data_IF_558043219023
#
_entry.id   IF_558043219023
#
_cell.length_a   1.000
_cell.length_b   1.000
_cell.length_c   1.000
_cell.angle_alpha   90.00
_cell.angle_beta   90.00
_cell.angle_gamma   90.00
#
_symmetry.space_group_name_H-M   'P 1'
#
loop_
_entity.id
_entity.type
_entity.pdbx_description
1 polymer ?
#
# COMPACT_ATOMS: atom_id res chain seq x y z
N UNK A 1 14.72 12.05 -23.41
CA UNK A 1 13.69 12.56 -23.27
C UNK A 1 13.87 14.33 -23.81
N UNK A 2 15.00 14.62 -24.18
CA UNK A 2 14.63 16.37 -24.99
C UNK A 2 14.71 16.03 -26.56
N UNK A 3 14.89 14.71 -27.74
CA UNK A 3 14.58 14.53 -28.03
C UNK A 3 12.82 14.24 -28.59
N UNK A 4 12.34 13.78 -27.74
CA UNK A 4 10.76 14.10 -28.04
C UNK A 4 9.79 15.12 -27.19
N UNK A 5 10.55 15.71 -26.43
CA UNK A 5 10.07 17.12 -26.38
C UNK A 5 10.52 18.49 -27.35
N UNK A 6 11.64 18.35 -28.34
CA UNK A 6 11.71 18.71 -29.38
C UNK A 6 10.85 18.14 -30.38
N UNK A 7 10.73 17.07 -30.66
CA UNK A 7 9.99 16.29 -31.67
C UNK A 7 7.76 17.13 -31.69
N UNK A 8 7.62 17.28 -30.10
CA UNK A 8 6.64 17.59 -30.05
C UNK A 8 6.22 18.84 -30.03
N UNK A 9 7.94 19.68 -29.22
CA UNK A 9 7.54 21.42 -29.44
C UNK A 9 7.88 22.02 -30.84
N UNK A 10 8.05 21.01 -31.60
CA UNK A 10 8.74 21.81 -32.47
C UNK A 10 9.77 22.82 -32.44
N UNK A 11 11.14 22.50 -31.08
CA UNK A 11 11.79 23.67 -30.75
C UNK A 11 13.23 22.38 -31.15
N UNK A 12 14.16 23.66 -30.74
CA UNK A 12 15.52 22.95 -31.68
C UNK A 12 16.30 21.90 -30.12
N UNK A 13 16.67 20.62 -30.92
CA UNK A 13 17.07 19.72 -29.64
C UNK A 13 18.27 19.98 -28.62
N UNK A 14 18.82 21.23 -29.11
CA UNK A 14 19.95 21.63 -28.34
C UNK A 14 20.01 22.30 -27.04
N UNK A 15 18.44 23.36 -27.91
CA UNK A 15 18.09 24.38 -26.56
C UNK A 15 17.26 23.60 -25.49
N UNK A 16 16.51 22.30 -25.78
CA UNK A 16 15.74 21.88 -25.04
C UNK A 16 16.69 20.98 -23.98
N UNK A 17 17.50 20.45 -24.89
CA UNK A 17 18.81 19.54 -23.87
C UNK A 17 19.16 20.28 -23.00
N UNK A 18 19.29 22.10 -23.39
CA UNK A 18 20.35 23.09 -22.05
C UNK A 18 19.00 23.17 -21.09
N UNK A 19 17.72 23.44 -21.38
CA UNK A 19 16.48 23.79 -20.61
C UNK A 19 16.49 22.76 -19.39
N UNK A 20 16.61 21.34 -19.99
CA UNK A 20 16.55 20.69 -19.06
C UNK A 20 17.85 20.36 -18.43
N UNK A 21 18.70 20.17 -18.67
CA UNK A 21 19.75 20.49 -18.03
C UNK A 21 20.48 21.70 -16.90
N UNK A 22 19.50 22.39 -17.01
CA UNK A 22 19.41 23.43 -16.15
C UNK A 22 17.73 23.61 -15.39
N UNK A 23 17.29 22.55 -15.29
CA UNK A 23 16.05 22.45 -14.29
C UNK A 23 16.41 22.10 -12.85
N UNK A 24 15.70 23.19 -11.96
CA UNK A 24 15.75 23.48 -10.77
C UNK A 24 14.73 22.37 -10.01
N UNK A 25 15.12 21.93 -8.91
CA UNK A 25 14.43 21.04 -7.91
C UNK A 25 13.41 21.23 -7.83
N UNK A 26 12.65 20.54 -7.82
CA UNK A 26 11.01 20.69 -8.31
C UNK A 26 10.41 21.37 -9.80
N UNK A 27 11.40 21.33 -10.70
CA UNK A 27 11.40 22.06 -12.33
C UNK A 27 11.27 20.66 -12.95
N UNK A 28 10.04 20.69 -13.78
CA UNK A 28 10.26 19.03 -14.66
C UNK A 28 9.22 19.91 -15.86
N UNK A 29 8.94 18.78 -16.97
CA UNK A 29 8.10 18.91 -18.06
C UNK A 29 7.07 18.17 -18.28
N UNK A 30 5.50 18.46 -17.82
CA UNK A 30 4.78 17.79 -17.94
C UNK A 30 4.43 17.67 -19.74
N UNK A 31 4.35 15.83 -20.42
CA UNK A 31 4.28 15.97 -21.83
C UNK A 31 3.00 15.19 -21.78
N UNK A 32 2.63 15.92 -22.56
CA UNK A 32 1.51 14.69 -23.52
C UNK A 32 1.66 14.59 -24.99
N UNK A 33 0.56 14.61 -25.91
CA UNK A 33 1.33 13.77 -26.77
C UNK A 33 1.44 14.51 -27.87
N UNK A 34 0.41 16.15 -27.83
CA UNK A 34 0.30 17.20 -28.79
C UNK A 34 1.14 18.70 -27.81
N UNK A 35 1.49 18.53 -26.79
CA UNK A 35 2.45 19.66 -25.91
C UNK A 35 3.61 19.05 -24.73
N UNK A 36 4.46 20.12 -24.76
CA UNK A 36 4.99 19.37 -23.30
C UNK A 36 5.56 21.30 -22.69
N UNK A 37 4.95 21.28 -21.10
CA UNK A 37 5.39 22.26 -20.58
C UNK A 37 5.92 22.39 -19.56
N UNK A 38 6.77 23.42 -19.42
CA UNK A 38 7.62 23.41 -18.04
C UNK A 38 6.63 23.75 -16.66
N UNK A 39 6.71 23.06 -15.70
CA UNK A 39 6.02 23.02 -14.67
C UNK A 39 6.75 22.61 -13.44
N UNK A 40 6.60 23.79 -12.20
CA UNK A 40 7.08 23.91 -11.02
C UNK A 40 6.27 23.21 -10.52
N UNK A 41 6.35 21.82 -9.82
CA UNK A 41 6.04 20.80 -9.00
C UNK A 41 6.41 21.33 -7.33
N UNK A 42 6.01 21.69 -6.79
CA UNK A 42 6.12 21.63 -5.14
C UNK A 42 5.53 20.25 -4.29
N UNK A 43 6.02 19.70 -4.07
CA UNK A 43 5.90 18.08 -3.61
C UNK A 43 5.47 18.23 -2.01
N UNK A 44 4.22 18.05 -1.57
CA UNK A 44 3.66 18.10 -0.83
C UNK A 44 3.31 16.37 -0.40
N UNK A 45 3.94 16.01 0.63
CA UNK A 45 3.68 14.62 1.10
C UNK A 45 1.78 14.33 1.56
N UNK A 46 1.00 14.43 1.16
CA UNK A 46 -0.65 14.17 1.39
C UNK A 46 0.10 13.15 2.73
N UNK A 47 -0.87 13.86 3.90
CA UNK A 47 -0.97 13.23 4.70
C UNK A 47 -1.69 11.75 4.43
N UNK A 48 -1.19 10.52 5.12
CA UNK A 48 -1.73 9.51 4.76
C UNK A 48 -3.24 9.30 5.18
N UNK A 49 -4.68 9.07 3.95
CA UNK A 49 -5.72 9.29 4.80
C UNK A 49 -5.80 8.04 5.83
N UNK A 50 -6.04 8.34 6.85
CA UNK A 50 -6.24 6.87 7.86
C UNK A 50 -7.61 6.54 7.35
N UNK A 51 -7.66 5.54 6.99
CA UNK A 51 -8.76 4.35 6.42
C UNK A 51 -8.98 3.91 7.34
N UNK A 52 -10.39 4.89 7.72
CA UNK A 52 -11.35 4.14 8.87
C UNK A 52 -11.84 3.21 8.47
N UNK A 53 -11.07 1.83 8.76
CA UNK A 53 -12.08 0.53 8.55
C UNK A 53 -13.22 0.32 8.86
N UNK A 54 -14.20 0.33 7.66
CA UNK A 54 -15.30 0.22 8.59
C UNK A 54 -15.50 -1.78 9.01
N UNK A 55 -15.53 -1.59 10.22
CA UNK A 55 -15.97 -2.97 10.58
C UNK A 55 -17.18 -3.57 10.69
N UNK A 56 -17.42 -4.86 9.91
CA UNK A 56 -18.77 -5.59 9.55
C UNK A 56 -18.69 -6.37 10.62
N UNK A 57 -19.93 -5.58 12.07
CA UNK A 57 -20.22 -5.86 13.04
C UNK A 57 -20.67 -7.83 13.19
N UNK A 58 -21.55 -7.96 12.19
CA UNK A 58 -22.08 -9.35 12.05
C UNK A 58 -21.33 -10.36 11.59
N UNK A 59 -20.32 -9.72 10.66
CA UNK A 59 -18.88 -10.69 10.19
C UNK A 59 -18.19 -10.92 11.04
N UNK A 60 -17.80 -9.87 11.80
CA UNK A 60 -16.75 -9.89 12.91
C UNK A 60 -17.17 -10.44 14.25
N UNK A 61 -18.43 -10.82 14.75
CA UNK A 61 -19.13 -11.78 15.56
C UNK A 61 -19.26 -13.03 15.05
N UNK A 62 -19.22 -13.50 13.88
CA UNK A 62 -19.48 -14.58 13.22
C UNK A 62 -18.23 -15.13 13.26
N UNK A 63 -17.56 -14.56 12.46
CA UNK A 63 -16.11 -15.16 12.48
C UNK A 63 -15.03 -15.11 13.65
N UNK A 64 -15.29 -14.48 14.81
CA UNK A 64 -14.61 -14.49 16.14
C UNK A 64 -15.76 -16.02 17.01
N UNK A 65 -16.31 -16.02 17.04
CA UNK A 65 -17.09 -17.60 17.19
C UNK A 65 -16.57 -18.23 16.31
N UNK A 66 -16.83 -18.83 15.72
CA UNK A 66 -16.41 -19.70 14.56
C UNK A 66 -14.73 -19.78 15.05
N UNK A 67 -13.73 -19.17 14.87
CA UNK A 67 -12.49 -19.25 15.48
C UNK A 67 -12.28 -19.19 16.98
N UNK A 68 -13.25 -19.56 18.07
CA UNK A 68 -13.21 -19.33 19.21
C UNK A 68 -12.38 -17.95 19.70
N UNK A 69 -12.39 -16.88 19.28
CA UNK A 69 -11.50 -15.46 19.56
C UNK A 69 -12.46 -14.56 20.41
N UNK A 70 -11.77 -13.91 21.19
CA UNK A 70 -13.02 -12.62 21.84
C UNK A 70 -12.25 -11.75 20.63
N UNK A 71 -14.54 -11.36 20.66
CA UNK A 71 -14.63 -10.13 19.71
C UNK A 71 -14.07 -8.95 19.53
N UNK A 72 -13.62 -8.78 20.79
CA UNK A 72 -13.27 -7.31 20.89
C UNK A 72 -11.58 -7.52 21.07
N UNK A 73 -11.10 -8.49 21.16
CA UNK A 73 -9.54 -8.99 20.56
C UNK A 73 -9.52 -8.76 18.96
N UNK A 74 -10.34 -9.42 18.20
CA UNK A 74 -10.40 -9.61 16.77
C UNK A 74 -10.72 -7.64 16.10
N UNK A 75 -11.73 -7.16 16.81
CA UNK A 75 -11.68 -5.97 16.89
C UNK A 75 -10.37 -4.77 16.59
N UNK A 76 -10.16 -5.18 17.48
CA UNK A 76 -8.60 -4.23 18.21
C UNK A 76 -7.44 -4.50 16.69
N UNK A 77 -7.21 -6.06 16.41
CA UNK A 77 -6.44 -5.97 15.64
C UNK A 77 -7.00 -5.92 14.24
N UNK A 78 -8.15 -5.86 13.19
CA UNK A 78 -8.69 -5.08 12.46
C UNK A 78 -8.73 -3.52 12.64
N UNK A 79 -8.87 -2.91 13.26
CA UNK A 79 -8.45 -1.56 13.21
C UNK A 79 -6.92 -1.25 13.44
N UNK A 80 -6.12 -2.17 13.92
CA UNK A 80 -4.79 -1.31 13.46
C UNK A 80 -4.04 -2.38 12.56
N UNK A 81 -4.56 -3.82 12.12
CA UNK A 81 -4.17 -4.11 10.71
C UNK A 81 -4.99 -4.35 9.65
N UNK A 82 -4.04 -3.47 8.57
CA UNK A 82 -4.87 -3.58 7.14
C UNK A 82 -4.87 -4.45 6.64
N UNK A 83 -5.74 -5.18 5.80
CA UNK A 83 -6.25 -6.18 4.90
C UNK A 83 -4.58 -6.37 4.16
N UNK A 84 -4.24 -5.21 3.78
CA UNK A 84 -3.06 -4.95 2.90
C UNK A 84 -1.88 -5.61 3.63
N UNK A 85 -1.76 -4.81 4.63
CA UNK A 85 -0.39 -4.86 5.47
C UNK A 85 -0.35 -6.48 5.63
N UNK A 86 -1.66 -7.07 6.64
CA UNK A 86 -1.40 -8.47 6.31
C UNK A 86 -0.83 -9.60 5.07
N UNK A 87 -1.56 -8.89 4.46
CA UNK A 87 -1.98 -10.10 2.95
C UNK A 87 -0.11 -9.52 2.82
N UNK A 88 0.54 -8.70 2.23
CA UNK A 88 1.85 -8.86 2.54
C UNK A 88 2.75 -9.44 3.29
N UNK A 89 2.54 -9.36 4.68
CA UNK A 89 3.19 -9.96 6.21
C UNK A 89 3.35 -11.50 5.41
N UNK A 90 2.02 -12.00 5.31
CA UNK A 90 1.82 -13.50 4.88
C UNK A 90 2.63 -14.22 3.49
N UNK A 91 2.66 -13.05 2.62
CA UNK A 91 3.02 -13.07 1.12
C UNK A 91 5.36 -13.29 1.67
N UNK A 92 5.72 -12.34 2.34
CA UNK A 92 6.87 -12.19 3.16
C UNK A 92 6.90 -13.73 3.64
N UNK A 93 6.07 -14.29 4.44
CA UNK A 93 5.79 -14.99 5.71
C UNK A 93 6.77 -14.13 6.97
N UNK A 94 6.70 -13.38 6.90
CA UNK A 94 6.93 -12.28 8.18
C UNK A 94 6.25 -12.65 9.46
N UNK A 95 5.82 -13.90 9.87
CA UNK A 95 5.69 -14.20 11.07
C UNK A 95 5.94 -13.29 12.48
N UNK A 96 7.43 -12.57 12.19
CA UNK A 96 7.98 -11.82 13.16
C UNK A 96 6.97 -10.41 13.58
N UNK A 97 6.86 -10.15 12.24
CA UNK A 97 6.01 -8.65 12.12
C UNK A 97 4.30 -9.63 12.80
N UNK A 98 4.23 -10.51 12.31
CA UNK A 98 2.43 -10.96 12.83
C UNK A 98 2.30 -11.29 13.98
N UNK A 99 3.68 -11.66 14.74
CA UNK A 99 3.83 -12.14 15.86
C UNK A 99 3.46 -10.82 16.96
N UNK A 100 3.90 -9.15 16.36
CA UNK A 100 3.79 -8.17 17.14
C UNK A 100 2.35 -8.01 17.11
N UNK A 101 1.41 -8.51 16.77
CA UNK A 101 -0.01 -8.52 16.95
C UNK A 101 -0.89 -9.61 17.60
N UNK A 102 -0.11 -10.50 17.87
CA UNK A 102 -0.53 -12.37 18.04
C UNK A 102 -0.96 -12.81 16.98
N UNK A 103 -1.16 -12.46 16.17
CA UNK A 103 -1.18 -13.47 14.67
C UNK A 103 -0.65 -14.16 13.87
N UNK A 104 0.46 -14.66 14.77
CA UNK A 104 1.34 -15.94 14.56
C UNK A 104 2.52 -16.01 15.82
N UNK A 105 2.38 -17.11 15.66
CA UNK A 105 3.19 -17.65 16.69
C UNK A 105 4.87 -18.37 15.74
N UNK A 106 5.81 -16.99 16.54
CA UNK A 106 7.32 -17.29 15.72
C UNK A 106 7.66 -18.70 15.26
N UNK A 107 7.81 -19.22 16.81
CA UNK A 107 8.71 -20.31 16.78
C UNK A 107 7.94 -21.67 16.19
N UNK A 108 6.40 -21.44 15.61
CA UNK A 108 5.87 -22.41 14.71
C UNK A 108 5.77 -22.33 13.28
N UNK A 109 6.24 -20.64 13.21
CA UNK A 109 6.24 -20.47 11.63
C UNK A 109 4.66 -20.63 11.33
N UNK A 110 4.09 -20.11 11.84
CA UNK A 110 2.22 -20.34 11.63
C UNK A 110 1.65 -19.08 12.35
N UNK A 111 0.36 -19.18 11.93
CA UNK A 111 -0.56 -18.06 12.33
C UNK A 111 -1.50 -18.40 13.82
N UNK A 112 -1.57 -17.95 14.08
CA UNK A 112 -2.81 -17.77 15.92
C UNK A 112 -4.34 -18.32 15.37
N UNK A 113 -4.70 -18.78 15.92
CA UNK A 113 -6.30 -18.07 16.16
C UNK A 113 -6.59 -16.86 15.35
N UNK A 114 -6.07 -15.80 16.11
CA UNK A 114 -6.29 -14.74 15.92
C UNK A 114 -5.91 -14.35 13.88
N UNK A 115 -4.86 -14.87 14.16
CA UNK A 115 -4.23 -14.76 12.73
C UNK A 115 -5.01 -15.33 11.63
N UNK A 116 -6.04 -16.87 12.04
CA UNK A 116 -6.75 -17.72 11.49
C UNK A 116 -8.01 -16.82 10.88
N UNK A 117 -8.67 -16.03 12.28
CA UNK A 117 -9.78 -15.29 12.19
C UNK A 117 -9.33 -14.00 11.53
N UNK A 118 -8.18 -13.55 11.39
CA UNK A 118 -7.92 -12.51 10.48
C UNK A 118 -8.32 -12.56 9.08
N UNK A 119 -7.14 -13.78 8.58
CA UNK A 119 -7.22 -14.15 7.44
C UNK A 119 -9.09 -14.28 6.55
N UNK A 120 -10.00 -14.99 7.72
CA UNK A 120 -10.96 -15.28 7.40
C UNK A 120 -11.60 -14.50 7.21
N UNK A 121 -12.10 -13.11 7.86
CA UNK A 121 -12.83 -11.83 8.40
C UNK A 121 -12.49 -11.36 6.56
N UNK A 122 -11.10 -10.94 6.56
CA UNK A 122 -10.80 -10.53 4.95
C UNK A 122 -10.87 -11.26 3.48
N UNK A 123 -11.03 -12.33 4.18
CA UNK A 123 -11.55 -13.30 2.67
C UNK A 123 -9.96 -13.78 2.48
N UNK A 124 -9.21 -14.02 3.03
CA UNK A 124 -8.20 -14.48 2.96
C UNK A 124 -7.64 -16.18 2.43
N UNK A 125 -7.23 -17.04 1.51
CA UNK A 125 -7.01 -18.31 1.41
C UNK A 125 -5.74 -18.05 1.98
N UNK A 126 -5.10 -18.85 3.36
CA UNK A 126 -4.06 -18.84 3.56
C UNK A 126 -3.28 -20.02 2.80
N UNK A 127 -3.89 -20.85 2.01
CA UNK A 127 -3.36 -21.81 1.47
C UNK A 127 -2.70 -21.79 0.57
N UNK A 128 -2.82 -20.32 -0.36
CA UNK A 128 -2.75 -19.70 -1.45
C UNK A 128 -1.80 -18.70 -1.19
N UNK A 129 -1.54 -18.14 -0.02
CA UNK A 129 -0.35 -17.52 0.14
C UNK A 129 0.95 -17.98 0.85
N UNK A 130 0.39 -19.53 1.51
CA UNK A 130 1.50 -20.06 2.35
C UNK A 130 2.99 -20.29 1.40
#
# INVERSE_FOLDING_TARGET
>A
MSKLISGITGRNYQDVYRELSMLREGECYYITKNYATKVKVKYYPLKCVERRSVVDEERLIAVAREHRVSVERLRRVLTLVSKEDFLEALKRKDYRWLARYNLAHVSRGKLSRLGEATAAYYSIDVSQVS
#
